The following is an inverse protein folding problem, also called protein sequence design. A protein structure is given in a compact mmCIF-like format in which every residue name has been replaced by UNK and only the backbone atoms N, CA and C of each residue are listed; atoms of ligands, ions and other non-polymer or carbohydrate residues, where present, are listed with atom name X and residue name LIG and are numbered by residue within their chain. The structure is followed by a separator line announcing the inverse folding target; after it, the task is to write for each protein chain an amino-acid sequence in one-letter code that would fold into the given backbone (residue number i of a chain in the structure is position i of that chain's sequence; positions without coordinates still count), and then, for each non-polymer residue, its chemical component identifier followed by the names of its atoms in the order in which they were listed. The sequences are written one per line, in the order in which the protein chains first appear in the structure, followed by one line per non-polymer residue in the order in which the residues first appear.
data_IF_987406944179
#
_entry.id   IF_987406944179
#
_cell.length_a   1.000
_cell.length_b   1.000
_cell.length_c   1.000
_cell.angle_alpha   90.00
_cell.angle_beta   90.00
_cell.angle_gamma   90.00
#
_symmetry.space_group_name_H-M   'P 1'
#
loop_
_entity.id
_entity.type
_entity.pdbx_description
1 polymer ?
#
# COMPACT_ATOMS: atom_id res chain seq x y z
N UNK A 1 46.43 26.72 30.59
CA UNK A 1 45.75 26.90 29.22
C UNK A 1 44.96 25.38 28.45
N UNK A 2 43.76 25.32 28.80
CA UNK A 2 42.86 24.39 28.41
C UNK A 2 42.18 25.14 26.94
N UNK A 3 42.47 23.90 26.20
CA UNK A 3 41.88 24.47 25.17
C UNK A 3 40.59 23.40 25.18
N UNK A 4 39.53 24.17 24.66
CA UNK A 4 37.88 23.84 24.81
C UNK A 4 38.38 23.11 23.50
N UNK A 5 37.58 21.53 23.51
CA UNK A 5 37.48 21.14 22.22
C UNK A 5 36.16 21.23 21.84
N UNK A 6 35.83 21.97 20.85
CA UNK A 6 34.33 21.99 20.84
C UNK A 6 34.38 20.73 19.79
N UNK A 7 32.85 20.21 20.51
CA UNK A 7 32.69 19.58 19.60
C UNK A 7 32.05 19.37 18.39
N UNK A 8 32.66 18.29 17.18
CA UNK A 8 32.36 19.10 15.78
C UNK A 8 30.80 19.32 15.87
N UNK A 9 29.79 20.13 15.35
CA UNK A 9 28.72 20.40 15.35
C UNK A 9 28.70 19.69 13.59
N UNK A 10 27.22 18.46 14.06
CA UNK A 10 27.03 17.78 12.83
C UNK A 10 26.20 18.27 11.92
N UNK A 11 26.41 18.73 11.13
CA UNK A 11 26.02 19.55 9.96
C UNK A 11 25.40 19.22 8.61
N UNK A 12 25.09 17.47 9.15
CA UNK A 12 24.21 16.84 8.50
C UNK A 12 22.35 16.93 8.64
N UNK A 13 21.78 16.90 7.59
CA UNK A 13 20.49 17.58 7.49
C UNK A 13 20.13 17.16 8.24
N UNK A 14 18.79 17.91 9.38
CA UNK A 14 18.25 17.49 10.40
C UNK A 14 17.54 15.87 10.27
N UNK A 15 17.47 15.44 11.63
CA UNK A 15 16.92 13.48 11.82
C UNK A 15 15.27 13.90 11.47
N UNK A 16 14.15 12.94 10.62
CA UNK A 16 13.04 12.74 11.06
C UNK A 16 12.31 13.15 12.44
N UNK A 17 10.88 13.59 12.29
CA UNK A 17 10.61 13.51 13.66
C UNK A 17 9.13 13.19 13.31
N UNK A 18 8.09 12.38 14.56
CA UNK A 18 6.94 12.47 14.29
C UNK A 18 5.90 13.34 15.10
N UNK A 19 5.44 14.15 13.84
CA UNK A 19 3.88 15.29 14.35
C UNK A 19 2.90 14.52 14.20
N UNK A 20 1.98 14.51 15.60
CA UNK A 20 0.90 13.72 15.73
C UNK A 20 0.28 15.11 14.92
N UNK A 21 -0.47 14.41 13.87
CA UNK A 21 -1.59 15.15 13.35
C UNK A 21 -3.01 15.19 13.63
N UNK A 22 -3.67 14.05 14.27
CA UNK A 22 -4.61 14.00 14.76
C UNK A 22 -5.08 12.44 15.18
N UNK A 23 -6.30 12.22 15.66
CA UNK A 23 -6.51 11.02 16.12
C UNK A 23 -8.13 10.31 15.54
N UNK A 24 -7.76 9.74 14.63
CA UNK A 24 -8.90 9.06 13.81
C UNK A 24 -9.96 7.64 14.12
N UNK A 25 -10.48 7.44 13.57
CA UNK A 25 -11.18 5.48 14.26
C UNK A 25 -10.78 4.73 13.01
N UNK A 26 -9.74 3.66 13.87
CA UNK A 26 -9.04 2.82 12.75
C UNK A 26 -8.61 3.30 11.37
N UNK A 27 -7.71 4.29 11.50
CA UNK A 27 -6.65 4.66 10.41
C UNK A 27 -6.15 3.65 10.03
N UNK A 28 -6.62 3.13 8.80
CA UNK A 28 -5.46 2.20 7.89
C UNK A 28 -5.16 2.55 6.59
N UNK A 29 -5.76 3.88 5.99
CA UNK A 29 -4.68 4.13 5.02
C UNK A 29 -4.56 6.30 4.85
N UNK A 30 -3.83 6.53 4.15
CA UNK A 30 -4.30 7.91 3.50
C UNK A 30 -3.15 8.59 2.60
N UNK A 31 -3.95 8.88 1.20
CA UNK A 31 -3.65 10.02 0.69
C UNK A 31 -4.06 11.12 0.18
N UNK A 32 -3.69 11.80 -1.01
CA UNK A 32 -4.33 12.87 -1.43
C UNK A 32 -4.50 13.19 -3.35
N UNK A 33 -5.69 13.75 -3.57
CA UNK A 33 -5.84 13.78 -4.83
C UNK A 33 -4.69 14.00 -5.68
N UNK A 34 -4.14 13.84 -7.06
CA UNK A 34 -2.97 14.52 -7.46
C UNK A 34 -3.46 15.59 -7.72
N UNK A 35 -2.03 16.55 -7.45
CA UNK A 35 -2.24 18.01 -7.58
C UNK A 35 -2.80 18.48 -6.32
N UNK A 36 -3.28 18.12 -5.43
CA UNK A 36 -3.85 19.11 -4.01
C UNK A 36 -3.26 18.68 -3.07
N UNK A 37 -2.78 20.07 -3.14
CA UNK A 37 -1.50 20.06 -1.51
C UNK A 37 -2.23 20.40 -0.02
N UNK A 38 -3.44 20.69 -0.46
CA UNK A 38 -4.71 21.76 1.20
C UNK A 38 -5.60 20.27 1.47
N UNK A 39 -5.15 19.16 0.76
CA UNK A 39 -6.09 18.29 1.90
C UNK A 39 -5.56 16.91 1.80
N UNK A 40 -5.73 16.06 2.64
CA UNK A 40 -5.10 14.95 2.87
C UNK A 40 -6.68 13.82 3.29
N UNK A 41 -6.74 12.39 3.03
CA UNK A 41 -7.96 11.76 2.94
C UNK A 41 -7.61 10.51 3.91
N UNK A 42 -8.30 10.33 4.85
CA UNK A 42 -7.67 9.29 5.89
C UNK A 42 -9.28 8.52 5.75
N UNK A 43 -8.80 7.17 4.90
CA UNK A 43 -9.76 5.90 5.79
C UNK A 43 -9.63 5.16 6.68
N UNK A 44 -10.55 5.10 7.09
CA UNK A 44 -11.01 4.68 8.39
C UNK A 44 -12.07 3.54 8.40
N UNK A 45 -11.47 2.42 9.10
CA UNK A 45 -11.39 0.94 8.40
C UNK A 45 -13.29 0.42 8.56
N UNK A 46 -13.83 1.36 9.71
CA UNK A 46 -15.09 1.15 9.46
C UNK A 46 -15.94 1.38 8.23
N UNK A 47 -15.45 2.33 7.37
CA UNK A 47 -16.05 2.34 6.03
C UNK A 47 -16.45 4.06 5.95
N UNK A 48 -15.13 4.50 6.74
CA UNK A 48 -15.61 6.65 6.41
C UNK A 48 -14.04 7.18 5.63
N UNK A 49 -14.34 7.72 4.84
CA UNK A 49 -13.35 8.97 4.83
C UNK A 49 -13.52 10.26 5.07
N UNK A 50 -12.38 10.33 5.96
CA UNK A 50 -12.49 11.78 7.00
C UNK A 50 -11.31 12.67 5.76
N UNK A 51 -11.75 14.13 5.70
CA UNK A 51 -11.01 14.63 5.09
C UNK A 51 -10.27 15.97 5.78
N UNK A 52 -8.76 16.36 5.92
CA UNK A 52 -8.47 16.62 6.55
C UNK A 52 -7.91 18.38 5.69
N UNK A 53 -8.40 19.47 5.73
CA UNK A 53 -7.85 20.36 4.85
C UNK A 53 -6.88 21.78 5.62
N UNK A 54 -6.10 22.19 5.28
CA UNK A 54 -5.09 22.95 5.88
C UNK A 54 -5.43 22.56 7.68
N UNK A 55 -4.81 21.74 7.84
CA UNK A 55 -4.62 21.42 9.09
C UNK A 55 -5.65 21.32 10.20
N UNK A 56 -7.04 21.35 9.58
CA UNK A 56 -8.16 21.34 10.40
C UNK A 56 -8.91 20.13 9.33
N UNK A 57 -9.51 19.08 10.90
CA UNK A 57 -10.28 17.71 10.25
C UNK A 57 -11.76 18.50 10.20
N UNK A 58 -11.98 17.69 8.89
CA UNK A 58 -13.70 18.66 8.77
C UNK A 58 -15.23 17.70 9.28
N UNK A 59 -15.66 18.38 9.82
CA UNK A 59 -16.41 17.83 10.84
C UNK A 59 -17.65 16.57 9.77
N UNK A 60 -17.63 16.66 8.28
CA UNK A 60 -18.53 15.89 7.68
C UNK A 60 -17.51 14.74 7.18
N UNK A 61 -17.57 13.49 6.45
CA UNK A 61 -16.81 13.04 5.91
C UNK A 61 -17.11 12.80 4.41
N UNK A 62 -16.06 12.28 3.71
CA UNK A 62 -15.61 12.60 2.52
C UNK A 62 -16.84 11.51 1.89
N UNK A 63 -16.79 10.03 2.52
CA UNK A 63 -17.69 9.26 2.12
C UNK A 63 -18.11 8.27 3.47
N UNK A 64 -19.11 7.76 3.72
CA UNK A 64 -19.49 7.22 4.34
C UNK A 64 -20.72 6.01 4.17
N UNK A 65 -19.67 4.89 4.27
CA UNK A 65 -20.42 3.29 3.69
C UNK A 65 -20.66 2.56 4.69
N UNK A 66 -20.74 2.47 6.09
CA UNK A 66 -20.36 1.98 7.04
C UNK A 66 -21.48 0.90 7.12
N UNK A 67 -23.09 1.48 6.71
CA UNK A 67 -23.78 0.11 6.50
C UNK A 67 -23.93 -0.40 5.15
N UNK A 68 -22.73 -0.54 4.65
CA UNK A 68 -22.87 -0.94 3.46
C UNK A 68 -21.39 -2.40 3.17
N UNK A 69 -20.63 -2.37 4.20
CA UNK A 69 -19.94 -3.23 3.91
C UNK A 69 -19.50 -4.10 5.36
N UNK A 70 -18.86 -4.88 5.30
CA UNK A 70 -18.31 -6.03 6.70
C UNK A 70 -17.11 -4.97 6.79
N UNK A 71 -17.01 -4.87 8.84
CA UNK A 71 -15.82 -4.95 9.32
C UNK A 71 -15.91 -5.75 10.30
N UNK A 72 -14.59 -5.57 10.81
CA UNK A 72 -14.45 -6.49 11.92
C UNK A 72 -12.68 -7.12 11.56
N UNK A 73 -11.81 -7.65 12.26
CA UNK A 73 -10.75 -8.24 11.93
C UNK A 73 -9.97 -7.21 10.48
N UNK A 74 -9.20 -8.33 10.16
CA UNK A 74 -8.43 -7.25 8.69
C UNK A 74 -10.05 -6.50 7.38
N UNK A 75 -11.17 -6.98 7.97
CA UNK A 75 -12.27 -6.47 6.98
C UNK A 75 -12.43 -4.92 7.31
N UNK A 76 -13.16 -4.49 6.01
CA UNK A 76 -13.43 -3.07 6.09
C UNK A 76 -13.31 -2.50 4.90
N UNK A 77 -13.28 -1.17 4.83
CA UNK A 77 -12.84 -0.23 3.61
C UNK A 77 -11.52 0.08 4.50
N UNK A 78 -10.59 -0.57 3.08
CA UNK A 78 -9.06 -0.63 3.36
C UNK A 78 -8.33 -0.06 2.59
N UNK A 79 -8.83 0.67 1.35
CA UNK A 79 -7.89 1.67 0.59
C UNK A 79 -8.80 2.91 -0.05
N UNK A 80 -8.03 3.49 -0.80
CA UNK A 80 -8.81 4.98 -1.50
C UNK A 80 -7.78 5.19 -2.93
N UNK A 81 -7.99 5.52 -4.08
CA UNK A 81 -7.63 5.91 -5.30
C UNK A 81 -7.87 7.28 -5.64
N UNK A 82 -7.39 7.93 -6.13
CA UNK A 82 -8.12 9.13 -7.20
C UNK A 82 -7.76 9.16 -8.50
N UNK A 83 -8.81 9.05 -9.39
CA UNK A 83 -8.25 9.28 -10.66
C UNK A 83 -7.58 10.21 -10.82
N UNK A 84 -5.85 9.77 -12.16
CA UNK A 84 -5.09 10.54 -12.38
C UNK A 84 -5.51 12.07 -12.75
N UNK A 85 -6.71 11.99 -13.71
CA UNK A 85 -7.52 13.02 -13.73
C UNK A 85 -8.59 13.53 -12.87
N UNK A 86 -8.31 13.34 -11.37
CA UNK A 86 -9.41 13.48 -10.66
C UNK A 86 -10.08 15.09 -10.64
N UNK A 87 -8.73 16.19 -11.06
CA UNK A 87 -9.21 17.58 -11.21
C UNK A 87 -10.74 17.59 -12.39
N UNK A 88 -10.62 16.71 -13.16
CA UNK A 88 -11.45 16.89 -14.14
C UNK A 88 -12.98 16.25 -14.41
N UNK A 89 -12.36 14.37 -13.59
CA UNK A 89 -13.21 13.06 -13.61
C UNK A 89 -13.60 13.26 -12.20
N UNK A 90 -13.54 13.90 -11.34
CA UNK A 90 -13.56 13.96 -9.89
C UNK A 90 -13.97 12.39 -9.15
N UNK A 91 -13.13 11.32 -10.12
CA UNK A 91 -13.68 9.86 -10.04
C UNK A 91 -12.78 9.53 -8.82
N UNK A 92 -12.89 8.74 -7.65
CA UNK A 92 -11.80 7.78 -6.73
C UNK A 92 -12.42 6.76 -7.17
N UNK A 93 -11.64 5.60 -6.47
CA UNK A 93 -12.05 3.93 -6.11
C UNK A 93 -11.80 3.69 -4.52
N UNK A 94 -12.41 2.77 -4.02
CA UNK A 94 -12.49 1.97 -2.74
C UNK A 94 -12.62 0.91 -3.15
N UNK A 95 -12.00 0.40 -1.81
CA UNK A 95 -11.85 -1.39 -2.03
C UNK A 95 -12.36 -1.48 -0.32
N UNK A 96 -12.75 -2.11 -0.37
CA UNK A 96 -13.55 -2.78 0.36
C UNK A 96 -14.24 -4.12 0.75
N UNK A 97 -14.42 -5.10 2.12
CA UNK A 97 -14.93 -6.29 1.56
C UNK A 97 -16.37 -5.81 2.44
N UNK A 98 -17.25 -6.95 1.69
CA UNK A 98 -18.94 -6.88 1.58
C UNK A 98 -19.39 -8.29 1.62
N UNK A 99 -19.80 -9.02 2.42
CA UNK A 99 -20.33 -10.29 2.55
C UNK A 99 -19.34 -11.48 1.80
N UNK A 100 -18.32 -11.53 2.26
CA UNK A 100 -17.33 -12.25 1.77
C UNK A 100 -16.84 -12.17 0.26
N UNK A 101 -16.92 -10.92 -0.14
CA UNK A 101 -16.64 -9.98 -1.67
C UNK A 101 -15.73 -9.34 -1.14
N UNK A 102 -14.40 -9.36 -1.99
CA UNK A 102 -13.42 -8.02 -2.05
C UNK A 102 -14.03 -7.47 -3.11
N UNK A 103 -14.22 -5.58 -2.75
CA UNK A 103 -14.75 -5.09 -4.09
C UNK A 103 -13.99 -4.31 -3.95
N UNK A 104 -13.87 -3.67 -5.48
CA UNK A 104 -13.52 -2.01 -5.85
C UNK A 104 -14.46 -1.82 -6.45
N UNK A 105 -14.80 -0.29 -5.62
CA UNK A 105 -16.18 0.32 -6.38
C UNK A 105 -15.68 1.94 -7.09
N UNK A 106 -15.88 2.45 -7.87
CA UNK A 106 -16.01 3.79 -8.41
C UNK A 106 -17.16 5.03 -7.93
N UNK A 107 -16.43 5.98 -7.40
CA UNK A 107 -17.34 6.94 -7.15
C UNK A 107 -17.23 8.08 -7.61
N UNK A 108 -17.67 9.12 -7.78
CA UNK A 108 -17.68 10.69 -8.40
C UNK A 108 -17.83 11.57 -7.05
N UNK A 109 -16.71 12.18 -6.66
CA UNK A 109 -17.17 14.19 -6.00
C UNK A 109 -17.91 14.39 -6.40
N UNK A 110 -18.58 14.73 -5.24
CA UNK A 110 -19.90 16.28 -5.59
C UNK A 110 -19.92 16.96 -6.34
N UNK A 111 -20.62 17.87 -7.28
CA UNK A 111 -20.24 18.45 -8.11
C UNK A 111 -20.41 20.24 -6.87
N UNK A 112 -21.26 19.95 -6.49
CA UNK A 112 -21.53 21.16 -5.58
C UNK A 112 -20.43 21.50 -4.41
N UNK A 113 -20.13 19.72 -4.18
CA UNK A 113 -19.25 19.99 -2.83
C UNK A 113 -17.86 19.34 -3.04
N UNK A 114 -16.70 19.84 -3.34
CA UNK A 114 -15.42 18.79 -3.36
C UNK A 114 -14.94 17.97 -2.29
N UNK A 115 -15.83 18.49 -0.86
CA UNK A 115 -15.34 17.39 0.22
C UNK A 115 -16.70 16.44 0.83
N UNK A 116 -17.13 15.91 -0.54
CA UNK A 116 -18.18 15.21 -0.49
C UNK A 116 -18.24 14.50 -1.67
N UNK A 117 -18.31 13.22 -1.53
CA UNK A 117 -18.72 12.01 -2.31
C UNK A 117 -20.24 11.75 -2.92
N UNK A 118 -20.72 11.48 -3.88
CA UNK A 118 -21.86 11.79 -4.46
C UNK A 118 -21.96 9.82 -4.18
N UNK A 119 -22.90 9.00 -2.79
CA UNK A 119 -22.75 8.01 -3.29
C UNK A 119 -23.43 7.25 -4.07
N UNK A 120 -24.39 8.11 -4.87
CA UNK A 120 -25.54 7.96 -5.53
C UNK A 120 -24.64 6.99 -7.14
N UNK A 121 -23.35 7.61 -7.27
CA UNK A 121 -23.00 7.27 -8.50
C UNK A 121 -21.83 5.75 -8.52
N UNK A 122 -22.24 5.09 -7.30
CA UNK A 122 -21.50 3.68 -7.00
C UNK A 122 -21.21 2.98 -8.49
N UNK A 123 -20.61 3.02 -8.75
CA UNK A 123 -19.97 1.74 -10.04
C UNK A 123 -19.18 0.69 -9.51
N UNK A 124 -19.78 -0.92 -9.29
CA UNK A 124 -18.83 -1.82 -9.01
C UNK A 124 -18.29 -1.82 -10.12
N UNK A 125 -16.34 -1.57 -10.11
CA UNK A 125 -15.69 -2.18 -11.12
C UNK A 125 -15.18 -3.59 -10.93
N UNK A 126 -15.15 -3.91 -10.02
CA UNK A 126 -14.11 -5.44 -9.80
C UNK A 126 -15.25 -5.95 -8.46
N UNK A 127 -15.21 -7.04 -9.06
CA UNK A 127 -15.94 -8.28 -7.35
C UNK A 127 -15.27 -9.20 -7.86
N UNK A 128 -14.46 -9.61 -6.36
CA UNK A 128 -13.87 -11.06 -6.71
C UNK A 128 -14.49 -11.71 -4.90
N UNK A 129 -14.93 -12.69 -5.03
CA UNK A 129 -15.26 -14.09 -4.38
C UNK A 129 -14.15 -14.11 -3.15
N UNK A 130 -14.22 -14.18 -1.99
CA UNK A 130 -13.43 -14.42 -0.67
C UNK A 130 -14.18 -14.79 0.39
N UNK A 131 -14.33 -15.95 -0.26
CA UNK A 131 -15.26 -16.88 0.84
C UNK A 131 -14.51 -17.69 2.32
N UNK A 132 -15.02 -17.89 3.31
CA UNK A 132 -14.92 -18.93 4.24
C UNK A 132 -13.75 -18.32 4.92
N UNK A 133 -12.89 -17.53 4.95
CA UNK A 133 -11.84 -16.77 5.42
C UNK A 133 -12.11 -15.09 5.86
N UNK A 134 -12.02 -14.71 6.91
CA UNK A 134 -11.93 -13.06 6.94
C UNK A 134 -10.84 -12.64 7.09
N UNK A 135 -9.44 -13.42 6.90
CA UNK A 135 -7.82 -12.60 6.76
C UNK A 135 -7.55 -12.78 4.79
N UNK A 136 -6.36 -12.03 5.03
CA UNK A 136 -5.30 -12.18 3.55
C UNK A 136 -6.65 -11.26 2.88
N UNK A 137 -7.06 -10.14 3.16
CA UNK A 137 -8.05 -9.51 2.12
C UNK A 137 -7.23 -8.38 1.18
N UNK A 138 -5.50 -8.64 1.40
CA UNK A 138 -4.62 -7.28 0.73
C UNK A 138 -5.62 -5.68 0.92
N UNK A 139 -5.54 -5.05 -0.14
CA UNK A 139 -6.73 -3.73 -0.47
C UNK A 139 -6.11 -2.77 -0.70
N UNK A 140 -4.80 -2.82 -1.25
CA UNK A 140 -4.65 -1.61 -1.66
C UNK A 140 -4.59 -1.37 -3.30
N UNK A 141 -5.43 -0.29 -3.08
CA UNK A 141 -5.29 0.41 -4.57
C UNK A 141 -4.23 1.71 -5.06
N UNK A 142 -3.62 1.94 -6.33
CA UNK A 142 -2.97 2.97 -6.49
C UNK A 142 -2.90 2.88 -8.30
N UNK A 143 -2.99 3.92 -8.44
CA UNK A 143 -3.07 4.27 -10.20
C UNK A 143 -1.50 4.10 -10.35
N UNK A 144 -1.44 3.50 -11.24
CA UNK A 144 0.27 3.14 -11.90
C UNK A 144 1.14 4.66 -12.34
N UNK A 145 2.15 5.11 -11.88
CA UNK A 145 2.61 5.99 -12.36
C UNK A 145 2.45 6.57 -13.92
N UNK A 146 2.66 7.90 -14.61
CA UNK A 146 2.78 8.10 -15.74
C UNK A 146 3.99 7.08 -16.72
N UNK A 147 3.82 6.74 -17.99
CA UNK A 147 2.62 7.08 -19.04
C UNK A 147 1.07 5.52 -18.71
N UNK A 148 1.66 5.26 -17.71
CA UNK A 148 0.63 3.75 -17.30
C UNK A 148 -0.34 3.93 -16.66
N UNK A 149 -1.12 4.62 -16.04
CA UNK A 149 -2.21 5.11 -15.51
C UNK A 149 -3.62 4.26 -15.20
N UNK A 150 -2.90 2.64 -15.27
CA UNK A 150 -4.15 1.89 -14.76
C UNK A 150 -4.24 1.40 -13.25
N UNK A 151 -5.28 1.44 -13.05
CA UNK A 151 -5.52 0.77 -11.57
C UNK A 151 -5.24 -0.28 -11.43
N UNK A 152 -4.21 -0.28 -9.85
CA UNK A 152 -3.52 -1.57 -9.59
C UNK A 152 -4.37 -2.11 -8.19
N UNK A 153 -4.38 -3.36 -8.12
CA UNK A 153 -5.05 -3.74 -7.04
C UNK A 153 -4.18 -5.01 -6.43
N UNK A 154 -4.15 -5.19 -4.96
CA UNK A 154 -3.25 -6.19 -4.42
C UNK A 154 -4.45 -7.00 -3.70
N UNK A 155 -4.14 -8.14 -4.17
CA UNK A 155 -5.22 -9.13 -3.97
C UNK A 155 -4.49 -10.39 -2.38
N UNK A 156 -5.09 -10.59 -1.41
CA UNK A 156 -4.56 -11.96 -0.49
C UNK A 156 -4.72 -12.95 -1.00
N UNK A 157 -3.93 -13.86 -0.71
CA UNK A 157 -4.51 -15.18 -0.71
C UNK A 157 -5.89 -16.36 -0.94
N UNK A 158 -6.69 -15.35 -0.26
CA UNK A 158 -7.61 -15.59 0.34
C UNK A 158 -8.09 -16.38 1.97
N UNK A 159 -6.61 -16.03 2.25
CA UNK A 159 -6.82 -15.85 4.33
C UNK A 159 -6.66 -18.35 4.27
N UNK A 160 -6.27 -17.92 5.41
CA UNK A 160 -6.13 -19.38 6.33
C UNK A 160 -4.68 -19.56 6.20
N UNK A 161 -3.97 -20.67 6.71
CA UNK A 161 -2.99 -21.36 7.28
C UNK A 161 -2.24 -21.50 6.00
N UNK A 162 -0.50 -21.21 5.02
CA UNK A 162 -0.46 -21.96 4.43
C UNK A 162 -1.17 -22.12 2.68
N UNK A 163 -2.05 -21.08 2.86
CA UNK A 163 -2.64 -21.48 1.52
C UNK A 163 -3.86 -22.44 0.75
N UNK A 164 -4.41 -22.70 1.65
CA UNK A 164 -4.87 -23.85 1.71
C UNK A 164 -5.56 -24.50 0.12
N UNK A 165 -6.76 -23.36 -0.55
CA UNK A 165 -6.69 -23.22 -1.83
C UNK A 165 -5.78 -23.05 -2.81
N UNK A 166 -4.64 -22.50 -2.73
CA UNK A 166 -3.30 -22.13 -3.37
C UNK A 166 -3.15 -21.60 -4.54
N UNK A 167 -4.34 -20.33 -4.56
CA UNK A 167 -4.12 -19.26 -4.58
C UNK A 167 -2.85 -18.18 -5.01
N UNK A 168 -1.91 -18.43 -4.15
CA UNK A 168 -0.55 -17.74 -4.45
C UNK A 168 -0.11 -18.24 -5.81
N UNK A 169 -0.24 -19.52 -6.36
CA UNK A 169 0.52 -19.74 -7.68
C UNK A 169 -0.44 -20.59 -8.68
N UNK A 170 -1.75 -20.28 -8.27
CA UNK A 170 -2.64 -20.36 -9.34
C UNK A 170 -3.05 -18.73 -9.81
N UNK A 171 -2.26 -19.39 -11.22
CA UNK A 171 -2.32 -17.75 -12.27
C UNK A 171 -3.80 -17.70 -12.88
N UNK A 172 -4.70 -17.89 -12.76
CA UNK A 172 -6.33 -17.90 -12.92
C UNK A 172 -6.89 -17.85 -11.62
N UNK A 173 -6.68 -17.67 -10.63
CA UNK A 173 -7.84 -17.15 -9.14
C UNK A 173 -6.75 -15.35 -9.31
N UNK A 174 -7.69 -15.12 -8.74
CA UNK A 174 -7.44 -13.45 -8.64
C UNK A 174 -7.12 -12.71 -7.39
N UNK A 175 -6.95 -13.77 -6.62
CA UNK A 175 -6.31 -14.40 -5.11
C UNK A 175 -4.82 -14.35 -5.45
N UNK A 176 -4.13 -13.22 -4.17
CA UNK A 176 -2.93 -13.94 -4.22
C UNK A 176 -2.19 -13.27 -5.42
N UNK A 177 -2.44 -11.63 -5.75
CA UNK A 177 -2.23 -11.17 -7.10
C UNK A 177 -1.74 -9.59 -6.47
N UNK A 178 -0.98 -9.07 -7.63
CA UNK A 178 -1.16 -7.77 -8.20
C UNK A 178 -2.24 -7.84 -9.44
N UNK A 179 -3.16 -7.64 -8.69
CA UNK A 179 -4.17 -7.29 -10.74
C UNK A 179 -3.95 -5.63 -11.38
N UNK A 180 -3.98 -5.28 -12.52
CA UNK A 180 -3.85 -4.06 -13.25
C UNK A 180 -5.27 -3.96 -14.70
N UNK A 181 -5.77 -3.03 -14.28
CA UNK A 181 -7.31 -2.93 -15.32
C UNK A 181 -7.17 -1.44 -15.29
N UNK A 182 -7.52 -0.88 -16.87
CA UNK A 182 -8.04 0.06 -17.65
C UNK A 182 -9.27 0.46 -17.22
N UNK A 183 -9.43 1.57 -16.02
CA UNK A 183 -10.89 1.96 -15.93
C UNK A 183 -11.61 3.36 -16.01
N UNK A 184 -10.64 3.70 -17.09
CA UNK A 184 -10.66 5.34 -17.81
C UNK A 184 -12.40 4.81 -18.67
N UNK A 185 -12.74 4.01 -18.98
CA UNK A 185 -14.31 3.85 -19.54
C UNK A 185 -15.42 4.27 -18.45
N UNK A 186 -16.32 4.56 -18.91
CA UNK A 186 -17.83 5.01 -18.18
C UNK A 186 -18.17 3.79 -16.97
N UNK A 187 -17.76 3.18 -17.21
CA UNK A 187 -18.50 2.02 -16.27
C UNK A 187 -17.61 0.41 -16.18
N UNK A 188 -17.41 -0.40 -15.47
CA UNK A 188 -16.57 -1.37 -15.41
C UNK A 188 -15.23 -1.25 -15.89
N UNK A 189 -14.73 -2.12 -16.21
CA UNK A 189 -13.22 -2.13 -16.28
C UNK A 189 -12.61 -2.82 -18.08
N UNK A 190 -11.43 -2.40 -18.20
CA UNK A 190 -10.96 -3.23 -19.58
C UNK A 190 -9.46 -3.81 -19.11
N UNK A 191 -9.41 -4.77 -19.99
CA UNK A 191 -8.06 -5.18 -19.70
C UNK A 191 -7.42 -4.52 -20.85
N UNK A 192 -5.63 -4.36 -19.80
CA UNK A 192 -4.39 -3.60 -20.84
C UNK A 192 -4.39 -4.37 -21.72
N UNK A 193 -3.71 -4.16 -23.19
CA UNK A 193 -3.16 -4.90 -24.08
C UNK A 193 -1.55 -5.53 -23.24
N UNK A 194 -1.26 -4.83 -22.52
CA UNK A 194 0.43 -5.25 -22.47
C UNK A 194 0.32 -6.18 -21.02
N UNK A 195 -0.96 -7.11 -20.57
CA UNK A 195 -0.91 -7.61 -19.31
C UNK A 195 -0.86 -8.71 -19.74
N UNK A 196 -0.05 -9.61 -19.14
CA UNK A 196 0.43 -11.34 -19.18
C UNK A 196 -0.58 -11.78 -20.16
N UNK A 197 -2.01 -12.12 -19.31
CA UNK A 197 -3.07 -12.54 -19.74
C UNK A 197 -3.64 -12.08 -21.16
N UNK A 198 -3.28 -11.36 -21.80
CA UNK A 198 -3.53 -10.89 -23.05
C UNK A 198 -3.12 -11.28 -24.20
N UNK A 199 -1.59 -12.20 -23.57
CA UNK A 199 -1.51 -12.83 -24.76
C UNK A 199 -0.83 -14.72 -24.57
N UNK A 200 -0.85 -14.41 -22.85
CA UNK A 200 -0.65 -15.26 -22.34
C UNK A 200 -2.18 -16.18 -21.87
N UNK A 201 -2.45 -17.60 -22.07
CA UNK A 201 -4.03 -17.74 -21.58
C UNK A 201 -3.58 -18.48 -20.33
N UNK A 202 -2.33 -19.23 -19.90
CA UNK A 202 -2.25 -19.55 -18.25
C UNK A 202 -2.54 -18.35 -17.32
N UNK A 203 -2.75 -17.18 -18.02
CA UNK A 203 -2.92 -16.26 -17.33
C UNK A 203 -4.86 -15.94 -17.04
N UNK A 204 -5.25 -15.18 -15.78
CA UNK A 204 -6.61 -14.40 -16.40
C UNK A 204 -6.24 -13.05 -16.50
N UNK A 205 -7.11 -12.67 -16.94
CA UNK A 205 -6.65 -11.48 -17.66
C UNK A 205 -6.25 -10.50 -16.95
N UNK A 206 -6.33 -10.28 -16.04
CA UNK A 206 -6.65 -9.13 -14.73
C UNK A 206 -4.96 -9.35 -14.08
N UNK A 207 -4.48 -10.35 -14.18
CA UNK A 207 -3.40 -10.73 -13.45
C UNK A 207 -2.14 -10.32 -14.06
N UNK A 208 -1.88 -9.66 -12.96
CA UNK A 208 -0.35 -8.95 -13.38
C UNK A 208 0.44 -9.50 -13.08
N UNK A 209 1.02 -10.11 -11.56
CA UNK A 209 1.69 -10.26 -10.88
C UNK A 209 0.97 -11.30 -10.17
N UNK A 210 1.75 -12.69 -9.72
CA UNK A 210 1.53 -13.48 -8.51
C UNK A 210 2.41 -14.44 -7.22
N UNK A 211 1.63 -15.03 -7.07
CA UNK A 211 2.79 -15.65 -5.80
C UNK A 211 2.81 -14.56 -4.74
N UNK A 212 1.48 -14.12 -4.40
CA UNK A 212 1.71 -13.43 -3.05
C UNK A 212 1.16 -13.39 -2.04
N UNK A 213 0.81 -13.42 -0.84
CA UNK A 213 0.52 -14.05 0.38
C UNK A 213 -0.61 -13.20 0.89
N UNK A 214 -0.11 -11.77 1.75
CA UNK A 214 -1.15 -10.58 1.87
C UNK A 214 -0.60 -9.29 1.33
N UNK A 215 -0.48 -9.06 0.57
CA UNK A 215 0.27 -7.42 0.04
C UNK A 215 -0.76 -6.59 0.24
N UNK A 216 -0.07 -6.58 1.43
CA UNK A 216 -0.38 -5.65 2.45
C UNK A 216 -0.61 -4.11 1.99
N UNK A 217 0.37 -3.44 1.70
CA UNK A 217 0.71 -2.47 0.57
C UNK A 217 1.92 -2.32 -0.35
N UNK A 218 0.93 -1.97 -1.36
CA UNK A 218 2.47 -1.73 -2.45
C UNK A 218 2.25 0.09 -2.80
N UNK A 219 3.65 -0.01 -3.69
CA UNK A 219 3.77 1.81 -3.97
C UNK A 219 4.61 2.08 -5.29
N UNK A 220 4.44 2.62 -5.74
CA UNK A 220 5.46 3.39 -6.52
C UNK A 220 5.94 4.73 -6.22
N UNK A 221 7.22 4.63 -6.35
CA UNK A 221 8.37 5.38 -6.65
C UNK A 221 7.59 6.29 -7.57
N UNK A 222 7.05 7.46 -7.05
CA UNK A 222 6.83 8.42 -7.83
C UNK A 222 8.05 9.13 -9.24
N UNK A 223 9.31 8.85 -8.59
CA UNK A 223 10.14 9.79 -9.73
C UNK A 223 10.50 8.31 -10.20
N UNK A 224 10.82 7.20 -10.16
CA UNK A 224 11.70 6.59 -10.63
C UNK A 224 10.50 5.20 -11.63
N UNK A 225 9.42 4.74 -10.80
CA UNK A 225 8.16 4.06 -11.16
C UNK A 225 8.55 2.71 -10.72
N UNK A 226 9.33 3.11 -9.49
CA UNK A 226 9.45 1.31 -9.49
C UNK A 226 9.00 0.87 -8.34
N UNK A 227 8.20 -0.20 -8.27
CA UNK A 227 7.10 -0.81 -7.48
C UNK A 227 7.69 -1.40 -6.10
N UNK A 228 7.47 -1.35 -5.19
CA UNK A 228 7.29 -1.98 -4.16
C UNK A 228 6.07 -2.27 -3.14
N UNK A 229 6.75 -4.12 -2.62
CA UNK A 229 5.59 -4.74 -2.62
C UNK A 229 5.77 -5.11 -1.35
N UNK A 230 5.02 -4.90 -0.08
CA UNK A 230 5.33 -5.34 1.35
C UNK A 230 4.39 -6.47 1.43
N UNK A 231 5.02 -7.80 1.73
CA UNK A 231 4.06 -9.19 1.36
C UNK A 231 4.25 -9.47 2.35
N UNK A 232 3.12 -9.99 3.68
CA UNK A 232 2.95 -10.34 5.02
C UNK A 232 3.14 -12.11 5.00
N UNK A 233 3.93 -12.09 5.98
CA UNK A 233 4.53 -13.47 5.85
C UNK A 233 3.49 -14.44 6.68
N UNK A 234 3.81 -15.93 6.83
CA UNK A 234 3.30 -16.77 7.13
C UNK A 234 3.51 -16.69 8.93
N UNK A 235 4.23 -17.40 9.30
CA UNK A 235 4.77 -17.40 10.71
C UNK A 235 6.47 -17.13 11.10
N UNK A 236 7.08 -16.81 10.04
CA UNK A 236 8.47 -16.66 10.59
C UNK A 236 9.44 -15.34 9.94
N UNK A 237 9.16 -15.02 8.44
CA UNK A 237 9.28 -13.95 7.51
C UNK A 237 8.74 -13.23 6.92
N UNK A 238 8.92 -11.98 6.99
CA UNK A 238 8.06 -10.64 6.44
C UNK A 238 8.98 -10.07 5.07
N UNK A 239 8.19 -9.32 4.56
CA UNK A 239 9.10 -9.48 3.25
C UNK A 239 8.58 -8.04 2.11
N UNK A 240 9.82 -7.22 1.56
CA UNK A 240 9.40 -6.31 0.76
C UNK A 240 10.32 -6.81 -0.51
N UNK A 241 9.04 -6.70 -1.67
CA UNK A 241 9.74 -6.96 -2.97
C UNK A 241 10.03 -5.81 -3.74
N UNK A 242 10.43 -5.93 -4.99
CA UNK A 242 11.19 -4.78 -5.55
C UNK A 242 11.17 -4.96 -6.86
N UNK A 243 10.45 -4.17 -7.68
CA UNK A 243 10.08 -4.65 -9.60
C UNK A 243 10.47 -3.10 -9.81
N UNK A 244 11.96 -2.81 -10.55
CA UNK A 244 12.19 -2.06 -11.30
C UNK A 244 11.43 -1.68 -12.39
N UNK A 245 11.48 -0.53 -12.36
CA UNK A 245 10.62 0.00 -14.26
C UNK A 245 11.33 -0.18 -14.68
N UNK A 246 11.85 -1.10 -16.07
CA UNK A 246 12.58 -1.14 -17.16
C UNK A 246 12.71 0.98 -17.70
N UNK A 247 14.15 0.68 -18.07
CA UNK A 247 14.32 1.92 -18.22
C UNK A 247 13.40 2.02 -20.03
N UNK A 248 13.05 3.16 -19.54
CA UNK A 248 12.09 3.54 -20.85
C UNK A 248 10.66 3.18 -21.33
N UNK A 249 10.21 2.57 -20.17
CA UNK A 249 8.54 1.63 -20.20
C UNK A 249 8.02 1.43 -19.30
N UNK A 250 6.90 1.61 -18.95
CA UNK A 250 5.92 1.53 -18.09
C UNK A 250 6.08 -0.16 -17.59
N UNK A 251 6.17 -0.79 -18.23
CA UNK A 251 5.37 -1.87 -18.60
C UNK A 251 6.68 -3.65 -18.03
N UNK A 252 7.01 -3.28 -16.97
CA UNK A 252 8.35 -4.53 -16.71
C UNK A 252 8.11 -4.49 -15.13
N UNK A 253 7.28 -3.58 -14.32
CA UNK A 253 7.42 -3.34 -13.00
C UNK A 253 6.60 -4.74 -12.75
N UNK A 254 7.38 -6.23 -12.26
CA UNK A 254 6.60 -7.47 -12.17
C UNK A 254 6.07 -8.07 -12.74
N UNK A 255 5.92 -7.58 -14.38
CA UNK A 255 4.91 -8.21 -15.50
C UNK A 255 5.44 -9.88 -15.45
N UNK A 256 4.38 -10.46 -14.79
CA UNK A 256 3.64 -11.71 -14.96
C UNK A 256 5.04 -12.78 -13.79
N UNK A 257 5.92 -11.88 -13.20
CA UNK A 257 6.49 -12.19 -12.05
C UNK A 257 5.83 -13.17 -11.12
N UNK A 258 6.17 -14.42 -10.16
CA UNK A 258 6.31 -15.34 -9.46
C UNK A 258 6.45 -14.48 -8.47
N UNK A 259 6.14 -13.92 -7.22
CA UNK A 259 6.77 -13.79 -6.23
C UNK A 259 6.97 -14.65 -5.05
N UNK A 260 6.51 -16.19 -4.89
CA UNK A 260 7.08 -17.43 -4.54
C UNK A 260 5.72 -18.11 -3.53
N UNK A 261 4.64 -17.36 -3.39
CA UNK A 261 3.94 -17.92 -2.16
C UNK A 261 3.01 -18.30 -3.16
N UNK A 262 2.87 -19.96 -2.27
CA UNK A 262 3.17 -20.58 -1.32
C UNK A 262 4.52 -22.16 -0.95
N UNK A 263 5.62 -21.53 -1.90
CA UNK A 263 6.45 -22.15 -2.04
C UNK A 263 7.63 -21.75 -1.60
N UNK A 264 7.61 -20.09 -0.99
CA UNK A 264 8.47 -19.45 -0.18
C UNK A 264 7.43 -19.25 0.77
N UNK A 265 8.56 -18.04 1.98
CA UNK A 265 7.92 -17.56 2.60
C UNK A 265 9.44 -16.34 2.82
N UNK A 266 9.45 -15.39 2.72
CA UNK A 266 10.56 -14.85 2.49
C UNK A 266 11.47 -15.90 1.34
N UNK A 267 12.71 -15.63 1.71
CA UNK A 267 13.77 -16.56 0.48
C UNK A 267 13.64 -18.06 1.47
N UNK A 268 13.23 -18.31 2.15
CA UNK A 268 13.51 -19.71 2.53
C UNK A 268 12.11 -20.50 2.11
N UNK A 269 12.55 -21.85 2.17
CA UNK A 269 11.37 -22.59 1.31
C UNK A 269 10.34 -23.14 2.11
N UNK A 270 9.26 -23.07 1.63
CA UNK A 270 7.57 -22.85 2.64
C UNK A 270 7.25 -24.59 1.81
N UNK A 271 6.25 -25.06 2.46
CA UNK A 271 6.23 -25.64 4.08
C UNK A 271 7.75 -26.40 4.40
N UNK A 272 8.16 -26.71 3.10
CA UNK A 272 9.79 -27.51 3.60
C UNK A 272 10.63 -27.50 2.93
N UNK A 273 12.37 -27.78 2.80
CA UNK A 273 13.03 -27.82 2.35
C UNK A 273 13.46 -29.13 1.89
N UNK A 274 13.90 -29.17 0.38
CA UNK A 274 14.16 -28.11 -1.03
C UNK A 274 12.71 -28.31 -1.73
N UNK A 275 12.34 -26.62 -2.11
CA UNK A 275 11.33 -26.86 -2.75
C UNK A 275 11.80 -26.06 -4.13
N UNK A 276 10.49 -26.30 -4.85
CA UNK A 276 10.56 -26.08 -6.42
C UNK A 276 10.22 -24.98 -7.30
N UNK A 277 10.86 -24.53 -7.89
CA UNK A 277 10.05 -23.16 -8.22
C UNK A 277 10.29 -22.04 -7.49
N UNK A 278 11.25 -21.73 -7.14
CA UNK A 278 11.26 -20.23 -5.74
C UNK A 278 10.41 -19.06 -6.44
N UNK A 279 10.57 -18.86 -7.57
CA UNK A 279 9.89 -17.81 -8.38
C UNK A 279 11.05 -16.55 -7.61
N UNK A 280 10.74 -15.21 -7.67
CA UNK A 280 11.38 -13.86 -7.73
C UNK A 280 11.48 -14.23 -5.85
N UNK A 281 12.89 -14.24 -5.86
CA UNK A 281 13.20 -13.50 -4.23
C UNK A 281 13.29 -12.46 -3.76
N UNK A 282 12.79 -11.50 -2.40
CA UNK A 282 12.39 -10.87 -1.93
C UNK A 282 14.17 -9.61 -1.96
N UNK A 283 13.32 -8.65 -1.83
CA UNK A 283 14.62 -7.96 -2.11
C UNK A 283 15.38 -7.63 -0.78
N UNK A 284 14.24 -7.43 0.53
CA UNK A 284 14.79 -7.55 2.03
C UNK A 284 13.70 -8.45 2.26
N UNK A 285 13.65 -9.20 3.67
CA UNK A 285 13.01 -9.68 4.72
C UNK A 285 13.33 -9.71 5.85
N UNK A 286 12.79 -9.62 7.06
CA UNK A 286 13.18 -9.87 8.59
C UNK A 286 12.33 -10.62 9.09
N UNK A 287 13.28 -11.56 10.10
CA UNK A 287 12.04 -12.47 10.73
C UNK A 287 11.24 -11.88 11.85
N UNK A 288 10.16 -12.86 12.25
CA UNK A 288 9.20 -13.01 13.52
C UNK A 288 10.21 -12.85 14.95
N UNK A 289 10.75 -11.98 14.61
CA UNK A 289 11.54 -12.17 15.71
C UNK A 289 11.48 -10.44 16.62
N UNK A 290 11.90 -10.35 18.23
CA UNK A 290 11.89 -8.83 19.15
C UNK A 290 10.15 -8.53 19.01
N UNK A 291 9.63 -9.43 18.70
CA UNK A 291 7.84 -8.86 18.46
C UNK A 291 7.43 -8.24 17.75
N UNK A 292 8.21 -8.61 16.22
CA UNK A 292 7.26 -8.83 14.76
C UNK A 292 7.01 -9.53 14.59
N UNK A 293 5.72 -9.18 13.96
CA UNK A 293 4.69 -10.06 13.09
C UNK A 293 4.32 -9.91 11.99
N UNK A 294 4.69 -8.66 11.23
CA UNK A 294 3.45 -8.33 10.25
C UNK A 294 3.97 -7.52 9.81
N UNK A 295 4.56 -7.15 7.94
CA UNK A 295 5.27 -5.75 7.84
C UNK A 295 3.75 -4.83 7.45
N UNK A 296 3.92 -3.59 7.62
CA UNK A 296 3.34 -2.44 7.20
C UNK A 296 4.45 -1.78 6.27
N UNK A 297 3.70 -2.18 5.26
CA UNK A 297 4.53 -1.11 3.99
C UNK A 297 4.28 0.14 3.84
N UNK A 298 5.33 0.45 3.34
CA UNK A 298 5.40 2.20 2.68
C UNK A 298 5.20 2.94 1.60
N UNK A 299 6.37 3.65 1.41
CA UNK A 299 6.55 4.79 0.53
C UNK A 299 7.93 4.69 0.15
N UNK A 300 8.48 5.00 -0.92
CA UNK A 300 9.94 5.80 -1.26
C UNK A 300 9.65 7.48 -1.04
N UNK A 301 10.64 7.95 -0.14
CA UNK A 301 10.23 9.44 0.41
C UNK A 301 10.85 10.35 -1.06
N UNK A 302 9.86 11.02 -1.24
CA UNK A 302 10.04 11.70 -2.30
C UNK A 302 9.46 13.46 -1.72
N UNK A 303 9.02 13.72 -0.87
CA UNK A 303 8.95 14.94 -0.46
C UNK A 303 10.28 16.01 -0.44
N UNK A 304 9.91 17.04 -0.17
CA UNK A 304 11.17 18.43 0.23
C UNK A 304 11.33 18.43 1.70
N UNK A 305 11.11 18.34 2.40
CA UNK A 305 10.75 18.65 3.96
C UNK A 305 11.91 18.00 4.46
N UNK A 306 12.72 16.67 4.04
CA UNK A 306 13.90 15.72 4.46
C UNK A 306 14.22 15.36 3.51
N UNK A 307 15.24 16.40 3.01
CA UNK A 307 15.90 15.58 1.69
C UNK A 307 16.99 14.33 2.01
N UNK A 308 17.32 14.20 3.42
CA UNK A 308 18.56 12.99 3.48
C UNK A 308 17.31 11.75 3.65
N UNK A 309 15.90 11.87 3.38
CA UNK A 309 15.10 10.40 3.59
C UNK A 309 15.04 10.34 1.46
N UNK A 310 15.49 11.52 0.97
CA UNK A 310 14.76 11.18 -0.75
C UNK A 310 15.32 10.03 -1.24
N UNK A 311 14.36 9.42 -1.85
CA UNK A 311 14.93 7.90 -2.54
C UNK A 311 15.13 7.04 -1.64
N UNK A 312 14.50 6.60 -0.42
CA UNK A 312 14.50 5.97 0.77
C UNK A 312 13.21 5.39 0.75
N UNK A 313 13.00 3.75 0.71
CA UNK A 313 11.55 3.14 1.37
C UNK A 313 11.39 3.53 2.56
N UNK A 314 10.59 3.55 3.56
CA UNK A 314 10.52 3.50 4.47
C UNK A 314 8.80 2.20 4.91
N UNK A 315 9.25 1.80 5.61
CA UNK A 315 8.19 0.60 5.62
C UNK A 315 8.55 0.28 7.57
N UNK A 316 7.12 -0.70 7.94
CA UNK A 316 7.32 -0.78 10.01
C UNK A 316 6.51 -2.02 9.78
N UNK A 317 6.25 -2.77 11.17
CA UNK A 317 5.61 -3.96 11.69
C UNK A 317 5.28 -3.28 12.46
N UNK A 318 3.85 -4.15 12.63
CA UNK A 318 2.26 -3.85 12.87
C UNK A 318 3.04 -3.96 14.69
N UNK A 319 2.88 -5.21 14.83
CA UNK A 319 3.22 -5.38 15.97
C UNK A 319 4.29 -5.00 17.18
N UNK A 320 5.42 -3.88 16.31
CA UNK A 320 6.45 -3.86 17.68
C UNK A 320 6.67 -2.76 17.32
N UNK A 321 5.91 -2.26 15.90
CA UNK A 321 6.16 -0.40 15.34
C UNK A 321 7.69 -0.11 14.97
N UNK A 322 8.47 -1.20 14.74
CA UNK A 322 9.66 -0.44 14.18
C UNK A 322 9.88 -0.06 13.29
N UNK A 323 10.44 1.22 12.72
CA UNK A 323 10.80 1.75 11.14
C UNK A 323 12.27 1.42 10.82
N UNK A 324 12.38 0.94 9.59
CA UNK A 324 12.68 0.98 8.62
C UNK A 324 12.93 1.53 7.32
N UNK A 325 14.33 1.65 6.46
CA UNK A 325 14.41 2.20 5.39
C UNK A 325 15.65 1.39 4.91
N UNK A 326 15.18 1.85 3.15
CA UNK A 326 16.17 0.83 2.16
C UNK A 326 16.09 1.95 1.21
N UNK A 327 17.38 1.43 0.39
CA UNK A 327 17.28 2.48 -1.10
C UNK A 327 17.70 1.18 -2.01
N UNK A 328 16.93 1.13 -2.86
CA UNK A 328 17.45 0.14 -4.02
C UNK A 328 18.11 0.85 -5.34
N UNK A 329 19.47 0.60 -5.65
CA UNK A 329 19.36 -1.16 -5.29
C UNK A 329 20.28 -1.32 -4.21
N UNK A 330 20.44 -0.82 -3.40
CA UNK A 330 21.01 -0.87 -2.06
C UNK A 330 20.17 -1.83 -0.92
N UNK A 331 20.66 -2.62 -0.86
CA UNK A 331 19.77 -3.86 0.09
C UNK A 331 20.00 -3.26 1.67
N UNK A 332 20.87 -2.49 1.78
CA UNK A 332 21.47 -2.10 3.41
C UNK A 332 20.27 -1.26 3.67
N UNK A 333 19.69 -2.02 5.07
CA UNK A 333 18.46 -1.83 5.79
C UNK A 333 18.97 -0.94 7.00
N UNK A 334 18.56 0.32 7.46
CA UNK A 334 18.62 1.07 8.05
C UNK A 334 17.45 1.28 9.51
N UNK A 335 17.90 1.05 10.65
CA UNK A 335 16.64 1.24 11.56
C UNK A 335 16.65 2.55 11.96
N UNK A 336 15.38 3.02 11.36
CA UNK A 336 15.00 4.04 12.32
C UNK A 336 13.84 4.38 13.16
N UNK A 337 14.00 3.91 13.93
CA UNK A 337 13.32 3.68 15.13
C UNK A 337 13.29 4.22 16.13
N UNK A 338 14.64 4.86 16.42
CA UNK A 338 14.69 5.82 16.86
C UNK A 338 14.29 7.48 17.17
N UNK A 339 13.91 7.42 15.70
CA UNK A 339 13.37 8.94 14.86
C UNK A 339 12.21 8.73 14.76
N UNK A 340 11.54 7.84 14.36
CA UNK A 340 10.13 7.30 13.52
C UNK A 340 9.57 6.29 13.99
N UNK A 341 9.45 5.64 15.28
CA UNK A 341 8.50 5.21 15.73
C UNK A 341 7.66 5.20 16.46
N UNK A 342 6.27 5.44 16.05
CA UNK A 342 4.55 6.08 16.92
C UNK A 342 4.76 5.24 17.96
N UNK A 343 4.94 3.98 18.24
CA UNK A 343 4.85 3.02 18.99
C UNK A 343 3.92 1.61 18.17
N UNK A 344 3.40 0.63 18.57
CA UNK A 344 2.92 -0.49 18.22
C UNK A 344 1.50 -0.38 17.64
N UNK A 345 1.31 -1.10 16.34
CA UNK A 345 -0.06 -1.26 16.02
C UNK A 345 0.03 -0.01 14.56
N UNK A 346 1.26 -0.40 14.05
CA UNK A 346 1.14 0.48 12.50
C UNK A 346 0.38 -0.01 11.64
N UNK A 347 -0.29 0.44 10.79
CA UNK A 347 -1.96 -0.06 10.28
C UNK A 347 -1.21 0.21 8.60
N UNK A 348 -0.18 1.18 8.25
CA UNK A 348 0.09 1.68 6.97
C UNK A 348 0.84 3.19 7.65
N UNK A 349 1.63 3.34 5.60
CA UNK A 349 2.00 4.51 5.68
C UNK A 349 1.02 5.15 4.68
N UNK A 350 1.38 6.58 4.75
CA UNK A 350 0.31 7.22 3.35
C UNK A 350 1.51 8.54 2.46
N UNK A 351 1.03 9.15 1.79
CA UNK A 351 1.53 9.70 1.06
C UNK A 351 0.76 11.19 0.27
N UNK A 352 1.14 12.40 0.72
CA UNK A 352 0.44 13.39 0.63
C UNK A 352 1.00 13.75 -0.94
N UNK A 353 -0.07 14.82 -1.93
CA UNK A 353 0.96 15.32 -3.21
C UNK A 353 1.84 15.76 -3.77
N UNK A 354 2.18 16.23 -2.14
CA UNK A 354 3.92 17.04 -2.30
C UNK A 354 4.40 15.52 -1.59
N UNK A 355 4.50 14.53 -2.11
CA UNK A 355 5.66 13.31 -1.76
C UNK A 355 5.78 13.35 0.11
N UNK A 356 5.14 13.81 0.61
CA UNK A 356 5.48 14.13 2.24
C UNK A 356 5.13 12.56 3.00
N UNK A 357 5.44 11.68 3.29
CA UNK A 357 5.10 10.93 4.45
C UNK A 357 4.54 10.83 5.73
N UNK A 358 3.20 9.86 5.93
CA UNK A 358 2.62 9.78 7.39
C UNK A 358 2.39 8.61 7.51
N UNK A 359 2.73 8.38 9.11
CA UNK A 359 2.53 7.17 9.52
C UNK A 359 1.20 7.00 10.07
N UNK A 360 0.38 5.66 10.32
CA UNK A 360 -0.86 5.63 10.56
C UNK A 360 -1.07 4.52 11.65
N UNK A 361 -1.54 4.54 12.84
CA UNK A 361 -1.51 3.51 13.64
C UNK A 361 -3.14 2.75 13.83
N UNK A 362 -3.04 1.57 13.99
CA UNK A 362 -4.45 1.23 13.90
C UNK A 362 -5.56 1.92 15.23
N UNK A 363 -4.62 2.05 16.63
CA UNK A 363 -5.47 2.39 17.54
C UNK A 363 -5.66 4.00 17.38
N UNK A 364 -5.29 4.23 16.15
CA UNK A 364 -6.26 6.08 15.89
C UNK A 364 -4.95 7.15 15.42
N UNK A 365 -4.39 7.13 16.22
CA UNK A 365 -2.99 7.93 15.41
C UNK A 365 -2.51 8.27 14.36
N UNK A 366 -2.47 9.83 13.77
CA UNK A 366 -1.67 9.78 12.34
C UNK A 366 -0.94 10.58 12.56
N UNK A 367 0.67 10.41 11.86
CA UNK A 367 1.65 11.24 12.04
C UNK A 367 2.12 11.49 10.86
N UNK A 368 2.69 12.62 10.77
CA UNK A 368 3.62 13.54 9.73
C UNK A 368 4.45 13.30 9.86
N UNK A 369 5.69 12.92 8.77
CA UNK A 369 7.16 12.72 8.86
C UNK A 369 7.34 14.29 8.92
N UNK A 370 8.18 15.18 9.96
CA UNK A 370 8.95 15.91 9.66
C UNK A 370 10.56 16.29 10.09
N UNK A 371 11.13 17.60 9.55
CA UNK A 371 12.71 17.94 10.01
C UNK A 371 12.14 17.73 11.96
N UNK A 372 13.15 17.27 12.31
CA UNK A 372 13.44 17.85 13.70
C UNK A 372 13.79 19.63 13.65
N UNK A 373 13.32 20.10 15.09
CA UNK A 373 13.90 21.24 14.96
C UNK A 373 15.48 21.54 15.18
#
# INVERSE_FOLDING_TARGET
MLVACSDPVNNGPPPGMLELIGDFSNPVYLTSPPGDSARIFIVEQAGRIVVRRNDTTLARPFLDIRGRITFGGEQGLLSLAFDPDFASTRRFYVYFVRGGDLRVVRYTAAASDPDSADEATADTVLKIAHPGQDNHNGGQLQFGPPPDGMLWIGTGDGGGGGDPDRNGQNKHALLGKLLRLDVSGASGYTIPADNPGSSDTSFAPEVWSYGLRNPWRFSFDRQTGDLYIADVGQNAWEEVNVAPAAGGGAVQRGRGANYGWNTMEGKHCYPSDPCTNPGQLPFVEYPHSGGACSISGGYVYRGSALPSLSGTYLYADFCNGKVWSIAYPSAVVADRSAELRPGDGVSSFGEDARGELYILQLGGSVHKIVPSP
#
